data_IF_473740079282
#
_entry.id   IF_473740079282
#
_cell.length_a   1.000
_cell.length_b   1.000
_cell.length_c   1.000
_cell.angle_alpha   90.00
_cell.angle_beta   90.00
_cell.angle_gamma   90.00
#
_symmetry.space_group_name_H-M   'P 1'
#
loop_
_entity.id
_entity.type
_entity.pdbx_description
1 polymer ?
#
# COMPACT_ATOMS: atom_id res chain seq x y z
N UNK A 1 11.08 1.53 9.51
CA UNK A 1 12.12 2.54 9.41
C UNK A 1 12.52 3.89 8.20
N UNK A 2 12.12 3.40 7.06
CA UNK A 2 12.14 4.13 5.57
C UNK A 2 10.67 5.33 6.50
N UNK A 3 9.47 4.63 6.59
CA UNK A 3 8.34 5.49 6.90
C UNK A 3 8.47 6.59 7.93
N UNK A 4 9.56 5.88 9.05
CA UNK A 4 9.77 7.19 9.91
C UNK A 4 10.78 8.34 9.69
N UNK A 5 11.63 7.99 9.22
CA UNK A 5 12.60 8.85 8.78
C UNK A 5 11.96 10.14 7.76
N UNK A 6 11.40 9.31 6.56
CA UNK A 6 10.49 9.91 5.78
C UNK A 6 9.33 10.89 6.25
N UNK A 7 8.65 10.23 7.56
CA UNK A 7 7.50 11.22 8.64
C UNK A 7 8.51 12.57 9.51
N UNK A 8 9.08 12.02 9.86
CA UNK A 8 10.26 12.86 10.63
C UNK A 8 10.94 14.21 9.60
N UNK A 9 11.34 13.88 8.39
CA UNK A 9 11.71 15.05 7.77
C UNK A 9 10.62 16.18 7.13
N UNK A 10 9.31 15.09 6.66
CA UNK A 10 7.96 15.69 6.41
C UNK A 10 6.99 16.38 7.29
N UNK A 11 7.02 16.02 8.74
CA UNK A 11 6.06 16.25 10.01
C UNK A 11 4.93 15.89 9.26
N UNK A 12 5.09 14.24 8.89
CA UNK A 12 4.18 13.17 9.04
C UNK A 12 3.73 12.55 10.32
N UNK A 13 2.24 12.07 10.15
CA UNK A 13 1.94 11.35 11.22
C UNK A 13 2.41 10.00 11.13
N UNK A 14 2.78 8.87 11.54
CA UNK A 14 3.70 7.73 11.29
C UNK A 14 1.79 6.93 11.99
N UNK A 15 1.83 5.63 11.59
CA UNK A 15 0.52 4.96 12.01
C UNK A 15 1.05 3.39 12.35
N UNK A 16 1.10 2.50 12.52
CA UNK A 16 1.97 1.27 12.91
C UNK A 16 1.07 0.25 12.45
N UNK A 17 0.59 -0.74 11.70
CA UNK A 17 0.03 -1.97 11.71
C UNK A 17 1.26 -3.09 11.95
N UNK A 18 0.30 -4.32 12.86
CA UNK A 18 0.68 -5.24 13.21
C UNK A 18 0.37 -6.16 12.23
N UNK A 19 1.07 -7.23 11.81
CA UNK A 19 0.78 -8.48 10.89
C UNK A 19 0.46 -9.82 11.80
N UNK A 20 -0.32 -9.99 11.83
CA UNK A 20 -0.45 -11.72 12.58
C UNK A 20 -0.24 -12.85 11.75
N UNK A 21 0.46 -13.51 11.73
CA UNK A 21 0.96 -14.57 10.97
C UNK A 21 0.44 -16.15 11.44
N UNK A 22 0.54 -16.54 10.90
CA UNK A 22 0.12 -18.49 11.46
C UNK A 22 1.45 -18.77 11.47
N UNK A 23 1.82 -19.79 12.17
CA UNK A 23 2.90 -20.39 13.27
C UNK A 23 3.25 -21.22 12.18
N UNK A 24 2.38 -22.28 11.38
CA UNK A 24 3.12 -23.36 10.46
C UNK A 24 3.14 -22.86 9.37
N UNK A 25 2.24 -21.85 9.25
CA UNK A 25 2.16 -21.77 7.37
C UNK A 25 3.44 -20.42 7.19
N UNK A 26 2.81 -19.68 7.81
CA UNK A 26 3.79 -18.45 7.98
C UNK A 26 2.80 -17.32 7.04
N UNK A 27 1.78 -17.69 6.80
CA UNK A 27 0.78 -16.57 6.01
C UNK A 27 0.42 -15.65 6.82
N UNK A 28 0.34 -14.68 6.07
CA UNK A 28 -0.25 -13.53 7.02
C UNK A 28 -2.17 -14.03 7.37
N UNK A 29 -2.40 -13.42 8.46
CA UNK A 29 -4.11 -13.91 8.84
C UNK A 29 -4.82 -12.95 9.45
N UNK A 30 -4.21 -11.85 9.41
CA UNK A 30 -4.99 -10.32 10.04
C UNK A 30 -3.48 -9.13 9.93
N UNK A 31 -4.24 -8.33 9.93
CA UNK A 31 -3.55 -6.74 10.24
C UNK A 31 -4.50 -5.77 10.86
N UNK A 32 -3.68 -5.52 11.92
CA UNK A 32 -4.03 -4.34 13.18
C UNK A 32 -3.18 -3.43 12.87
N UNK A 33 -3.68 -1.93 13.09
CA UNK A 33 -3.46 -0.95 12.34
C UNK A 33 -3.76 -0.41 15.07
N UNK A 34 -3.02 0.54 14.80
CA UNK A 34 -2.55 1.37 15.84
C UNK A 34 -2.94 2.77 15.57
N UNK A 35 -3.61 3.38 16.24
CA UNK A 35 -3.98 4.66 16.29
C UNK A 35 -5.09 4.78 15.08
N UNK A 36 -5.73 4.00 15.02
CA UNK A 36 -6.95 4.85 13.80
C UNK A 36 -7.22 6.00 13.65
N UNK A 37 -7.56 6.67 14.62
CA UNK A 37 -7.80 7.99 14.67
C UNK A 37 -7.25 8.71 13.65
N UNK A 38 -5.96 8.76 13.48
CA UNK A 38 -4.86 9.13 12.72
C UNK A 38 -5.25 9.43 11.03
N UNK A 39 -5.98 8.18 11.01
CA UNK A 39 -6.06 7.54 9.77
C UNK A 39 -7.16 8.56 8.97
N UNK A 40 -8.34 8.76 9.99
CA UNK A 40 -9.73 9.28 9.18
C UNK A 40 -9.53 10.37 8.46
N UNK A 41 -10.16 10.62 7.41
CA UNK A 41 -10.19 11.93 6.37
C UNK A 41 -9.03 12.19 6.19
N UNK A 42 -7.63 11.21 6.19
CA UNK A 42 -6.93 11.29 5.83
C UNK A 42 -6.10 10.85 4.68
N UNK A 43 -4.98 11.62 3.56
CA UNK A 43 -4.34 10.39 2.42
C UNK A 43 -3.59 10.11 3.26
N UNK A 44 -3.30 8.88 2.89
CA UNK A 44 -2.43 7.64 3.44
C UNK A 44 -1.70 6.91 2.66
N UNK A 45 -0.01 6.99 3.15
CA UNK A 45 0.78 6.24 1.73
C UNK A 45 1.28 5.31 2.65
N UNK A 46 1.55 3.98 2.23
CA UNK A 46 2.41 3.11 1.87
C UNK A 46 3.76 3.18 1.77
N UNK A 47 4.62 2.89 2.12
CA UNK A 47 5.71 2.74 1.84
C UNK A 47 7.04 1.65 1.69
N UNK A 48 7.22 0.64 0.80
CA UNK A 48 8.23 -0.14 0.82
C UNK A 48 8.99 -0.23 -0.37
N UNK A 49 9.43 -1.18 -0.33
CA UNK A 49 10.71 -1.99 -1.52
C UNK A 49 10.09 -2.11 -2.71
N UNK A 50 9.43 -3.73 -2.53
CA UNK A 50 8.89 -4.24 -3.71
C UNK A 50 7.24 -4.57 -3.22
N UNK A 51 6.73 -4.66 -4.55
CA UNK A 51 5.36 -5.35 -4.65
C UNK A 51 5.32 -5.34 -6.06
N UNK A 52 4.41 -7.38 -5.51
CA UNK A 52 3.98 -7.73 -6.60
C UNK A 52 2.98 -8.25 -6.57
N UNK A 53 2.55 -9.40 -6.04
CA UNK A 53 0.83 -10.04 -6.21
C UNK A 53 0.19 -8.78 -5.06
N UNK A 54 0.75 -8.13 -3.77
CA UNK A 54 0.06 -6.89 -3.36
C UNK A 54 -0.61 -7.78 -2.06
N UNK A 55 0.34 -9.07 -1.69
CA UNK A 55 -0.33 -9.91 -0.94
C UNK A 55 -0.47 -9.00 0.92
N UNK A 56 0.87 -8.11 1.13
CA UNK A 56 1.35 -7.81 1.85
C UNK A 56 0.44 -6.29 2.40
N UNK A 57 0.22 -6.09 1.16
CA UNK A 57 -0.32 -4.33 1.01
C UNK A 57 -1.73 -4.70 0.72
N UNK A 58 -2.85 -5.40 0.13
CA UNK A 58 -3.98 -5.31 0.18
C UNK A 58 -4.59 -5.40 1.19
N UNK A 59 -4.51 -6.35 2.58
CA UNK A 59 -4.75 -6.02 3.61
C UNK A 59 -4.95 -5.22 4.51
N UNK A 60 -3.51 -4.47 4.17
CA UNK A 60 -3.28 -3.40 5.28
C UNK A 60 -3.94 -2.06 4.78
N UNK A 61 -4.30 -1.81 3.31
CA UNK A 61 -5.09 -0.44 2.45
C UNK A 61 -6.19 -0.92 2.95
N UNK A 62 -7.01 -2.46 3.16
CA UNK A 62 -8.11 -2.54 3.21
C UNK A 62 -8.19 -1.94 5.06
N UNK A 63 -7.40 -2.07 5.84
CA UNK A 63 -8.06 -1.77 7.03
C UNK A 63 -7.78 -0.40 7.41
N UNK A 64 -6.63 0.49 6.31
CA UNK A 64 -6.66 2.16 6.32
C UNK A 64 -8.07 2.27 6.02
N UNK A 65 -8.50 2.01 4.71
CA UNK A 65 -9.85 2.38 4.00
C UNK A 65 -11.09 2.29 5.32
N UNK A 66 -11.06 1.18 6.00
CA UNK A 66 -11.98 0.53 6.87
C UNK A 66 -11.88 1.30 8.12
N UNK A 67 -10.77 2.43 8.79
CA UNK A 67 -10.57 3.09 9.34
C UNK A 67 -10.91 4.77 9.00
N UNK A 68 -10.96 4.91 7.66
CA UNK A 68 -11.64 5.54 6.79
C UNK A 68 -10.56 6.70 6.20
N UNK A 69 -9.62 6.24 5.80
CA UNK A 69 -8.93 6.82 4.86
C UNK A 69 -9.18 7.30 3.93
N UNK A 70 -9.19 8.41 3.42
CA UNK A 70 -9.43 9.24 2.14
C UNK A 70 -8.96 9.07 0.60
N UNK A 71 -7.36 8.20 0.87
CA UNK A 71 -6.76 7.82 -0.45
C UNK A 71 -5.85 6.85 0.51
N UNK A 72 -5.84 5.85 -0.33
CA UNK A 72 -4.13 5.22 -0.21
C UNK A 72 -3.40 5.28 -1.01
N UNK A 73 -2.62 5.42 -1.39
CA UNK A 73 -1.35 5.34 -2.48
C UNK A 73 -0.10 4.23 -1.79
N UNK A 74 0.16 3.88 -2.78
CA UNK A 74 1.14 2.78 -2.03
C UNK A 74 2.28 2.96 -3.39
N UNK A 75 3.24 3.75 -2.38
CA UNK A 75 4.90 3.83 -2.99
C UNK A 75 5.73 3.08 -3.02
N UNK A 76 6.56 2.36 -3.91
CA UNK A 76 7.11 1.31 -4.01
C UNK A 76 8.47 1.50 -4.81
N UNK A 77 9.91 0.92 -4.33
CA UNK A 77 10.83 1.24 -4.81
C UNK A 77 10.96 0.20 -6.36
N UNK A 78 10.71 -0.67 -6.25
CA UNK A 78 10.38 -1.51 -7.40
C UNK A 78 8.62 -2.30 -7.16
N UNK A 79 8.30 -1.70 -8.83
CA UNK A 79 6.98 -2.90 -8.85
C UNK A 79 7.15 -3.56 -9.71
N UNK A 80 7.10 -4.85 -9.74
CA UNK A 80 6.59 -6.01 -10.35
C UNK A 80 5.42 -5.99 -11.01
N UNK A 81 4.13 -6.23 -10.00
CA UNK A 81 2.88 -6.41 -10.12
C UNK A 81 2.62 -7.55 -11.37
N UNK A 82 3.06 -8.99 -10.56
CA UNK A 82 2.79 -10.45 -11.76
C UNK A 82 1.50 -10.39 -12.04
N UNK A 83 0.66 -10.23 -10.80
CA UNK A 83 -0.72 -10.43 -10.95
C UNK A 83 -1.58 -9.49 -11.84
N UNK A 84 -0.89 -8.23 -12.67
CA UNK A 84 -1.51 -7.40 -12.93
C UNK A 84 -1.74 -6.35 -11.80
N UNK A 85 -2.88 -5.20 -11.95
CA UNK A 85 -3.38 -4.60 -11.06
C UNK A 85 -4.46 -4.58 -10.68
N UNK A 86 -5.26 -5.01 -11.45
CA UNK A 86 -6.90 -5.61 -10.86
C UNK A 86 -6.62 -6.38 -9.50
N UNK A 87 -6.05 -7.01 -8.80
CA UNK A 87 -5.99 -6.87 -7.23
C UNK A 87 -5.96 -5.76 -6.53
N UNK A 88 -5.19 -4.52 -6.88
CA UNK A 88 -4.89 -3.57 -6.18
C UNK A 88 -6.07 -2.83 -6.58
N UNK A 89 -6.83 -2.59 -7.16
CA UNK A 89 -8.22 -1.58 -7.71
C UNK A 89 -8.95 -1.41 -6.32
N UNK A 90 -9.49 -2.31 -5.34
CA UNK A 90 -10.20 -2.52 -4.25
C UNK A 90 -10.18 -1.17 -3.62
N UNK A 91 -8.62 -1.30 -2.96
CA UNK A 91 -8.81 -0.81 -2.09
C UNK A 91 -7.15 0.21 -1.76
N UNK A 92 -6.53 0.72 -2.94
CA UNK A 92 -5.96 1.31 -3.55
C UNK A 92 -5.98 2.05 -4.60
N UNK A 93 -6.13 3.26 -4.60
CA UNK A 93 -6.26 4.69 -5.04
C UNK A 93 -4.99 4.74 -5.87
N UNK A 94 -4.14 5.28 -5.76
CA UNK A 94 -2.72 5.53 -6.56
C UNK A 94 -1.35 4.56 -6.39
N UNK A 95 -0.67 4.00 -7.48
CA UNK A 95 0.41 3.35 -7.35
C UNK A 95 1.79 4.82 -7.53
N UNK A 96 2.50 4.40 -6.84
CA UNK A 96 4.12 5.54 -7.50
C UNK A 96 5.22 4.55 -7.51
N UNK A 97 5.48 3.85 -8.36
CA UNK A 97 6.40 2.75 -8.51
C UNK A 97 7.39 3.56 -8.71
N UNK A 98 8.93 3.68 -8.45
CA UNK A 98 9.97 4.20 -8.68
C UNK A 98 10.32 3.36 -9.95
N UNK A 99 10.54 1.64 -9.95
CA UNK A 99 10.96 1.09 -11.35
C UNK A 99 10.20 0.30 -11.21
N UNK A 100 9.47 -0.30 -12.28
CA UNK A 100 8.83 -1.38 -13.65
C UNK A 100 9.94 -2.69 -13.43
N UNK A 101 10.04 -3.30 -12.90
CA UNK A 101 10.90 -5.13 -12.89
C UNK A 101 10.05 -6.00 -14.13
N UNK A 102 10.78 -6.28 -14.86
CA UNK A 102 9.88 -7.24 -15.66
C UNK A 102 8.86 -6.84 -15.96
N UNK A 103 7.82 -7.17 -16.91
CA UNK A 103 7.10 -6.84 -17.87
C UNK A 103 5.71 -7.48 -18.22
N UNK A 104 5.22 -7.23 -16.98
CA UNK A 104 3.84 -7.51 -16.59
C UNK A 104 2.80 -6.22 -16.62
N UNK A 105 3.07 -5.29 -16.22
CA UNK A 105 2.76 -3.80 -16.69
C UNK A 105 3.80 -2.89 -17.11
N UNK A 106 3.07 -1.65 -17.67
CA UNK A 106 3.97 -0.59 -18.45
C UNK A 106 3.61 0.34 -17.53
N UNK A 107 4.83 1.05 -17.42
CA UNK A 107 3.85 2.58 -16.85
C UNK A 107 2.67 3.16 -17.45
N UNK A 108 2.26 2.98 -18.64
CA UNK A 108 1.17 3.48 -19.07
C UNK A 108 0.01 2.77 -18.37
N UNK A 109 0.31 1.83 -18.20
CA UNK A 109 -0.78 1.03 -17.13
C UNK A 109 -0.35 1.83 -16.06
N UNK A 110 0.46 1.96 -15.10
CA UNK A 110 0.20 2.51 -13.65
C UNK A 110 -0.59 3.94 -14.15
N UNK A 111 -0.07 4.65 -14.89
CA UNK A 111 -1.14 5.85 -15.36
C UNK A 111 -2.67 6.22 -15.35
N UNK A 112 -2.81 4.48 -16.18
CA UNK A 112 -4.22 4.50 -16.35
C UNK A 112 -5.07 4.18 -14.82
N UNK A 113 -4.60 3.33 -14.29
CA UNK A 113 -4.52 2.57 -12.61
C UNK A 113 -5.03 4.21 -12.11
N UNK A 114 -4.06 5.01 -11.88
CA UNK A 114 -4.03 6.46 -11.13
C UNK A 114 -4.94 7.70 -11.80
N UNK A 115 -5.33 7.66 -13.05
CA UNK A 115 -6.43 7.98 -13.37
C UNK A 115 -7.98 7.71 -13.58
N UNK A 116 -7.92 6.50 -13.03
CA UNK A 116 -9.26 5.60 -13.10
C UNK A 116 -10.17 6.53 -12.22
N UNK A 117 -12.10 6.07 -12.81
CA UNK A 117 -12.81 7.08 -11.75
C UNK A 117 -12.48 5.65 -9.94
N UNK A 118 -12.45 6.57 -9.15
CA UNK A 118 -12.74 5.94 -7.93
C UNK A 118 -13.59 5.98 -7.29
#
# INVERSE_FOLDING_TARGET
EKVKSASEYFELEVVYAEKVRDTKTGQITDTTLSETYKVRNRDCVIVDDICDGGGTFIPLAKKLKEAGAKTVTLYVTHGIFSKGLEPLKEHIDYLTPFQIIGNYVTMQDIEQFNERDK
#
